data_IF_771669130636
#
_entry.id   IF_771669130636
#
_cell.length_a   1.000
_cell.length_b   1.000
_cell.length_c   1.000
_cell.angle_alpha   90.00
_cell.angle_beta   90.00
_cell.angle_gamma   90.00
#
_symmetry.space_group_name_H-M   'P 1'
#
loop_
_entity.id
_entity.type
_entity.pdbx_description
1 polymer ?
#
# COMPACT_ATOMS: atom_id res chain seq x y z
N UNK A 1 -30.93 -23.58 -67.19
CA UNK A 1 -29.91 -24.36 -67.81
C UNK A 1 -28.54 -23.39 -67.02
N UNK A 2 -28.49 -23.63 -65.87
CA UNK A 2 -26.55 -22.65 -65.80
C UNK A 2 -25.47 -23.13 -66.43
N UNK A 3 -24.95 -22.48 -67.35
CA UNK A 3 -23.50 -22.50 -68.03
C UNK A 3 -22.78 -22.77 -66.55
N UNK A 4 -22.32 -23.63 -66.82
CA UNK A 4 -20.54 -24.52 -65.90
C UNK A 4 -19.77 -23.39 -65.49
N UNK A 5 -19.92 -22.83 -66.25
CA UNK A 5 -18.82 -21.25 -65.68
C UNK A 5 -19.49 -20.27 -64.11
N UNK A 6 -20.58 -20.38 -64.03
CA UNK A 6 -21.44 -19.72 -62.98
C UNK A 6 -21.61 -20.47 -61.59
N UNK A 7 -21.12 -22.10 -62.07
CA UNK A 7 -20.98 -22.61 -61.08
C UNK A 7 -19.80 -23.02 -60.09
N UNK A 8 -18.59 -22.86 -61.01
CA UNK A 8 -17.60 -22.76 -60.24
C UNK A 8 -16.95 -21.40 -60.07
N UNK A 9 -17.84 -20.16 -60.05
CA UNK A 9 -17.57 -18.67 -59.68
C UNK A 9 -18.47 -18.60 -58.49
N UNK A 10 -19.71 -19.32 -58.47
CA UNK A 10 -20.65 -19.50 -56.83
C UNK A 10 -19.93 -20.62 -56.10
N UNK A 11 -19.00 -21.25 -56.16
CA UNK A 11 -18.54 -22.24 -55.40
C UNK A 11 -16.89 -21.32 -54.87
N UNK A 12 -16.41 -20.73 -55.77
CA UNK A 12 -15.13 -19.78 -55.24
C UNK A 12 -15.46 -18.91 -54.16
N UNK A 13 -16.92 -18.20 -54.28
CA UNK A 13 -17.66 -17.51 -53.51
C UNK A 13 -17.95 -17.62 -52.25
N UNK A 14 -18.04 -18.78 -52.12
CA UNK A 14 -18.80 -19.49 -51.00
C UNK A 14 -17.52 -20.07 -50.28
N UNK A 15 -16.04 -20.61 -50.66
CA UNK A 15 -15.24 -20.85 -49.95
C UNK A 15 -14.92 -19.72 -49.63
N UNK A 16 -14.41 -18.40 -50.27
CA UNK A 16 -13.73 -16.93 -49.62
C UNK A 16 -14.95 -16.98 -48.73
N UNK A 17 -16.39 -16.81 -48.78
CA UNK A 17 -16.95 -16.30 -47.73
C UNK A 17 -16.86 -17.47 -46.42
N UNK A 18 -16.49 -18.52 -46.29
CA UNK A 18 -16.52 -19.45 -45.61
C UNK A 18 -15.04 -19.21 -44.46
N UNK A 19 -13.96 -19.12 -45.51
CA UNK A 19 -12.78 -18.80 -45.05
C UNK A 19 -12.53 -17.14 -43.97
N UNK A 20 -13.18 -16.68 -44.55
CA UNK A 20 -14.12 -15.03 -44.08
C UNK A 20 -14.32 -14.98 -42.88
N UNK A 21 -15.61 -15.65 -42.67
CA UNK A 21 -16.22 -16.11 -41.44
C UNK A 21 -15.58 -17.00 -40.37
N UNK A 22 -14.93 -17.86 -41.05
CA UNK A 22 -13.66 -18.56 -39.67
C UNK A 22 -12.63 -17.35 -39.35
N UNK A 23 -12.18 -16.72 -40.50
CA UNK A 23 -11.53 -15.48 -39.92
C UNK A 23 -11.92 -14.67 -38.63
N UNK A 24 -12.81 -14.03 -39.38
CA UNK A 24 -13.44 -12.92 -38.18
C UNK A 24 -14.29 -13.50 -37.18
N UNK A 25 -14.88 -14.90 -37.10
CA UNK A 25 -14.53 -15.76 -35.84
C UNK A 25 -13.91 -15.90 -34.85
N UNK A 26 -12.42 -16.84 -35.83
CA UNK A 26 -11.27 -16.59 -34.92
C UNK A 26 -10.82 -15.57 -34.35
N UNK A 27 -10.89 -14.52 -34.92
CA UNK A 27 -10.33 -12.86 -34.42
C UNK A 27 -10.96 -12.34 -33.56
N UNK A 28 -12.46 -12.53 -33.22
CA UNK A 28 -12.83 -12.51 -32.22
C UNK A 28 -12.99 -13.72 -31.01
N UNK A 29 -12.53 -14.51 -31.48
CA UNK A 29 -12.73 -15.23 -29.86
C UNK A 29 -11.11 -14.86 -29.26
N UNK A 30 -9.90 -15.00 -30.20
CA UNK A 30 -8.66 -14.20 -29.07
C UNK A 30 -9.05 -13.06 -28.41
N UNK A 31 -9.49 -11.95 -28.89
CA UNK A 31 -10.50 -10.50 -27.70
C UNK A 31 -10.50 -10.67 -26.79
N UNK A 32 -11.62 -11.95 -26.77
CA UNK A 32 -12.61 -12.48 -25.33
C UNK A 32 -11.88 -13.01 -24.35
N UNK A 33 -10.79 -13.74 -24.81
CA UNK A 33 -10.30 -14.34 -23.73
C UNK A 33 -8.93 -13.74 -23.35
N UNK A 34 -8.50 -12.75 -23.41
CA UNK A 34 -7.69 -11.72 -23.08
C UNK A 34 -8.37 -10.61 -22.49
N UNK A 35 -9.49 -10.58 -21.97
CA UNK A 35 -10.73 -10.07 -21.44
C UNK A 35 -10.83 -10.73 -20.30
N UNK A 36 -11.43 -11.98 -20.48
CA UNK A 36 -11.74 -12.88 -19.18
C UNK A 36 -10.55 -13.40 -18.47
N UNK A 37 -9.07 -12.95 -18.78
CA UNK A 37 -8.43 -13.45 -18.10
C UNK A 37 -7.67 -12.59 -17.29
N UNK A 38 -7.87 -11.01 -18.11
CA UNK A 38 -7.57 -9.83 -17.03
C UNK A 38 -8.31 -9.21 -15.95
N UNK A 39 -9.70 -9.65 -16.19
CA UNK A 39 -11.13 -9.81 -15.25
C UNK A 39 -10.37 -10.88 -14.09
N UNK A 40 -10.22 -11.96 -14.47
CA UNK A 40 -10.09 -13.04 -13.54
C UNK A 40 -8.88 -13.01 -13.02
N UNK A 41 -7.75 -11.83 -12.86
CA UNK A 41 -6.60 -11.72 -12.07
C UNK A 41 -6.97 -10.71 -11.37
N UNK A 42 -7.98 -9.94 -11.69
CA UNK A 42 -8.13 -8.53 -11.01
C UNK A 42 -9.29 -9.31 -9.80
N UNK A 43 -10.01 -10.37 -10.26
CA UNK A 43 -11.07 -10.72 -9.07
C UNK A 43 -10.14 -12.09 -8.60
N UNK A 44 -9.32 -12.65 -8.90
CA UNK A 44 -8.01 -13.47 -8.29
C UNK A 44 -7.04 -12.72 -6.97
N UNK A 45 -7.19 -11.24 -7.75
CA UNK A 45 -5.86 -10.21 -6.85
C UNK A 45 -7.09 -10.08 -5.44
N UNK A 46 -8.24 -9.49 -5.65
CA UNK A 46 -9.49 -9.12 -5.20
C UNK A 46 -9.49 -9.75 -3.96
N UNK A 47 -10.00 -10.70 -4.10
CA UNK A 47 -9.60 -12.42 -3.15
C UNK A 47 -9.10 -12.24 -2.00
N UNK A 48 -7.34 -12.26 -2.98
CA UNK A 48 -6.26 -12.17 -2.05
C UNK A 48 -6.36 -11.16 -0.63
N UNK A 49 -6.55 -9.41 -1.24
CA UNK A 49 -6.65 -8.74 -0.49
C UNK A 49 -7.61 -8.83 0.34
N UNK A 50 -8.15 -9.22 0.23
CA UNK A 50 -10.03 -9.54 0.79
C UNK A 50 -9.85 -10.50 2.53
N UNK A 51 -8.84 -11.40 1.96
CA UNK A 51 -8.20 -12.60 2.93
C UNK A 51 -7.54 -12.02 3.76
N UNK A 52 -6.39 -11.17 3.32
CA UNK A 52 -5.46 -10.32 3.95
C UNK A 52 -6.14 -9.47 4.71
N UNK A 53 -6.95 -8.65 4.25
CA UNK A 53 -8.06 -7.39 5.02
C UNK A 53 -9.07 -8.15 6.41
N UNK A 54 -8.98 -9.47 6.09
CA UNK A 54 -10.25 -10.06 6.62
C UNK A 54 -8.98 -10.51 7.69
N UNK A 55 -8.16 -11.33 7.77
CA UNK A 55 -7.11 -12.07 9.09
C UNK A 55 -6.67 -10.99 9.76
N UNK A 56 -6.72 -9.56 9.38
CA UNK A 56 -6.32 -8.16 9.91
C UNK A 56 -7.09 -7.40 10.45
N UNK A 57 -8.39 -7.56 10.40
CA UNK A 57 -9.90 -6.65 10.75
C UNK A 57 -9.85 -6.84 12.11
N UNK A 58 -9.34 -7.87 12.54
CA UNK A 58 -9.33 -7.39 14.46
C UNK A 58 -7.74 -7.69 14.72
N UNK A 59 -6.96 -7.25 14.15
CA UNK A 59 -5.75 -7.00 14.75
C UNK A 59 -5.38 -5.41 14.35
N UNK A 60 -5.97 -4.73 14.95
CA UNK A 60 -6.31 -2.87 15.32
C UNK A 60 -5.02 -2.87 16.45
N UNK A 61 -4.12 -1.76 15.80
CA UNK A 61 -2.99 -2.16 16.83
C UNK A 61 -3.94 -1.30 17.91
N UNK A 62 -3.28 -1.94 19.18
CA UNK A 62 -3.72 -1.82 20.30
C UNK A 62 -3.87 0.13 20.77
N UNK A 63 -4.83 0.82 20.97
CA UNK A 63 -5.25 2.18 20.66
C UNK A 63 -4.33 2.81 21.57
N UNK A 64 -3.13 2.83 21.36
CA UNK A 64 -2.33 3.37 22.35
C UNK A 64 -2.23 4.91 22.05
N UNK A 65 -2.97 5.04 23.43
CA UNK A 65 -2.61 7.13 23.64
C UNK A 65 -1.91 7.14 23.57
N UNK A 66 -0.94 8.16 22.57
CA UNK A 66 0.25 8.78 22.59
C UNK A 66 0.08 10.03 22.53
N UNK A 67 0.91 10.58 23.41
CA UNK A 67 0.99 12.35 23.88
C UNK A 67 1.43 13.34 22.76
N UNK A 68 1.19 13.95 22.30
CA UNK A 68 2.42 14.72 21.31
C UNK A 68 3.00 15.88 22.08
N UNK A 69 3.83 16.52 21.01
CA UNK A 69 5.35 17.35 21.73
C UNK A 69 4.28 18.61 22.13
N UNK A 70 3.02 18.61 21.65
CA UNK A 70 2.11 19.56 22.00
C UNK A 70 1.61 19.24 23.43
N UNK A 71 1.41 18.26 23.81
CA UNK A 71 0.72 17.45 25.26
C UNK A 71 -1.15 17.06 24.80
N UNK A 72 -0.91 16.98 23.19
CA UNK A 72 -2.10 16.82 22.90
C UNK A 72 -2.30 15.39 23.20
N UNK A 73 -3.37 14.23 23.15
CA UNK A 73 -3.85 12.78 23.49
C UNK A 73 -3.79 12.59 21.43
N UNK A 74 -3.76 11.87 21.15
CA UNK A 74 -4.05 11.11 19.77
C UNK A 74 -3.74 9.64 19.57
N UNK A 75 -4.28 9.03 19.26
CA UNK A 75 -4.48 7.41 18.57
C UNK A 75 -4.44 7.25 17.68
N UNK A 76 -3.83 6.10 16.97
CA UNK A 76 -3.39 5.98 16.00
C UNK A 76 -4.55 5.55 15.21
N UNK A 77 -5.57 4.89 15.90
CA UNK A 77 -6.80 4.73 15.06
C UNK A 77 -7.74 6.13 14.27
N UNK A 78 -7.24 7.15 15.40
CA UNK A 78 -7.84 8.71 14.39
C UNK A 78 -7.55 8.94 13.12
N UNK A 79 -6.34 8.22 12.21
CA UNK A 79 -5.79 8.18 11.31
C UNK A 79 -6.41 6.98 10.17
N UNK A 80 -7.35 7.35 9.22
CA UNK A 80 -7.99 5.98 8.82
C UNK A 80 -7.52 5.69 7.83
N UNK A 81 -7.07 6.62 6.86
CA UNK A 81 -6.97 6.65 4.80
C UNK A 81 -5.61 6.97 5.01
N UNK A 82 -4.55 6.98 5.24
CA UNK A 82 -3.23 7.14 5.05
C UNK A 82 -2.45 5.65 5.68
N UNK A 83 -1.44 5.25 4.66
CA UNK A 83 -0.23 4.57 5.63
C UNK A 83 0.24 4.71 6.38
N UNK A 84 1.04 3.94 7.54
CA UNK A 84 1.53 4.56 9.02
C UNK A 84 2.95 3.99 9.03
N UNK A 85 3.38 4.49 9.39
CA UNK A 85 5.13 3.90 9.77
C UNK A 85 5.50 4.66 11.59
N UNK A 86 5.26 3.22 12.35
CA UNK A 86 5.51 3.93 13.66
C UNK A 86 6.82 3.03 13.79
N UNK A 87 7.48 4.25 14.55
CA UNK A 87 9.07 3.73 14.95
C UNK A 87 9.20 4.47 16.27
N UNK A 88 9.54 2.63 17.44
CA UNK A 88 9.85 3.27 18.87
C UNK A 88 11.74 3.80 18.72
N UNK A 89 11.83 4.64 19.47
CA UNK A 89 13.22 4.60 19.74
C UNK A 89 13.36 5.62 20.97
N UNK A 90 14.63 5.61 21.27
CA UNK A 90 15.17 6.52 22.53
C UNK A 90 16.58 7.64 22.16
N UNK A 91 16.77 8.24 22.84
CA UNK A 91 18.13 9.38 22.74
C UNK A 91 19.36 8.23 22.89
N UNK A 92 19.01 7.59 23.78
CA UNK A 92 20.50 6.29 24.67
C UNK A 92 20.40 5.37 23.12
N UNK A 93 19.61 5.18 22.33
CA UNK A 93 19.28 3.98 21.60
C UNK A 93 20.58 3.64 20.93
N UNK A 94 21.42 2.88 20.30
CA UNK A 94 22.65 3.28 19.22
C UNK A 94 22.24 3.05 18.20
N UNK A 95 21.55 1.76 18.32
CA UNK A 95 20.39 1.55 17.23
C UNK A 95 19.55 2.73 16.23
N UNK A 96 18.75 2.93 16.85
CA UNK A 96 17.37 4.24 17.07
C UNK A 96 18.49 5.64 16.21
N UNK A 97 19.82 5.59 16.93
CA UNK A 97 20.60 6.90 16.38
C UNK A 97 21.12 7.06 14.80
N UNK A 98 21.50 5.75 14.87
CA UNK A 98 21.76 4.82 13.09
C UNK A 98 20.43 5.30 12.20
N UNK A 99 19.19 4.84 12.41
CA UNK A 99 18.25 4.86 11.88
C UNK A 99 17.33 6.23 11.65
N UNK A 100 17.68 7.17 12.98
CA UNK A 100 17.16 7.98 12.66
C UNK A 100 16.72 9.24 11.84
N UNK A 101 18.34 9.36 11.00
CA UNK A 101 18.47 9.96 10.41
C UNK A 101 18.14 9.82 8.41
N UNK A 102 18.03 8.33 8.47
CA UNK A 102 17.24 7.65 7.53
C UNK A 102 16.08 8.07 7.06
N UNK A 103 15.48 7.57 8.35
CA UNK A 103 13.71 7.72 8.60
C UNK A 103 14.00 9.37 8.54
N UNK A 104 14.41 10.36 8.76
CA UNK A 104 13.70 12.02 8.32
C UNK A 104 13.95 11.99 6.72
N UNK A 105 15.24 11.39 6.28
CA UNK A 105 14.96 11.65 4.86
C UNK A 105 13.33 10.78 4.17
N UNK A 106 13.12 9.96 4.63
CA UNK A 106 11.90 9.50 4.33
C UNK A 106 10.62 10.43 4.68
N UNK A 107 10.73 10.78 6.09
CA UNK A 107 9.49 11.79 6.12
C UNK A 107 9.56 12.91 5.21
N UNK A 108 10.91 13.69 4.74
CA UNK A 108 10.82 14.60 4.10
C UNK A 108 10.43 14.57 2.29
N UNK A 109 10.16 13.29 2.44
CA UNK A 109 9.78 12.53 0.82
C UNK A 109 8.71 12.51 0.67
N UNK A 110 8.03 11.88 1.71
CA UNK A 110 6.35 11.06 1.97
C UNK A 110 5.73 11.54 3.08
N UNK A 111 6.35 12.61 3.97
CA UNK A 111 4.97 12.99 5.07
C UNK A 111 3.81 13.40 4.48
N UNK A 112 3.87 13.71 3.02
CA UNK A 112 2.25 14.16 2.37
C UNK A 112 1.66 12.79 2.18
N UNK A 113 2.55 12.05 2.22
CA UNK A 113 1.37 10.49 1.66
C UNK A 113 1.30 9.44 2.76
N UNK A 114 2.21 9.46 4.03
CA UNK A 114 2.62 8.66 5.23
C UNK A 114 2.60 8.95 6.34
N UNK A 115 1.63 8.61 7.05
CA UNK A 115 1.52 9.19 8.79
C UNK A 115 2.91 8.41 9.57
N UNK A 116 3.81 9.37 10.00
CA UNK A 116 4.98 9.06 10.52
C UNK A 116 4.84 9.17 12.30
N UNK A 117 4.87 8.23 13.30
CA UNK A 117 4.50 8.04 14.44
C UNK A 117 6.12 7.54 14.96
N UNK A 118 6.53 8.79 15.41
CA UNK A 118 7.79 8.88 16.02
C UNK A 118 7.56 8.76 17.71
N UNK A 119 7.29 7.29 17.97
CA UNK A 119 7.12 7.38 19.55
C UNK A 119 8.82 6.64 20.13
N UNK A 120 8.70 7.92 21.34
CA UNK A 120 9.73 8.18 22.02
C UNK A 120 9.34 7.07 23.04
N UNK A 121 10.16 6.49 23.49
CA UNK A 121 9.95 5.70 24.90
C UNK A 121 10.96 5.87 26.17
N UNK A 122 9.55 7.11 26.95
CA UNK A 122 10.49 7.88 27.96
C UNK A 122 10.29 7.09 28.99
N UNK A 123 11.19 6.03 29.76
CA UNK A 123 10.87 6.07 31.13
C UNK A 123 11.17 6.33 32.30
N UNK A 124 11.82 7.86 32.60
CA UNK A 124 11.88 8.52 33.31
C UNK A 124 13.21 8.50 34.08
N UNK A 125 13.86 7.34 33.75
CA UNK A 125 15.66 7.42 34.19
C UNK A 125 16.72 7.17 32.98
N UNK A 126 16.47 6.47 32.15
CA UNK A 126 17.53 6.73 31.05
C UNK A 126 17.14 7.49 29.70
N UNK A 127 15.67 7.59 29.84
CA UNK A 127 15.26 8.31 28.55
C UNK A 127 14.37 9.43 29.30
N UNK A 128 14.21 10.59 29.20
CA UNK A 128 13.27 11.80 29.98
C UNK A 128 12.79 12.64 28.71
N UNK A 129 12.43 13.57 28.86
CA UNK A 129 11.31 14.77 28.11
C UNK A 129 12.46 15.26 27.43
N UNK A 130 13.19 15.79 28.53
CA UNK A 130 14.59 16.97 28.84
C UNK A 130 15.56 15.96 27.59
N UNK A 131 16.09 14.93 28.05
CA UNK A 131 17.34 14.12 27.05
C UNK A 131 16.09 14.10 25.76
N UNK A 132 15.19 13.71 25.89
CA UNK A 132 14.49 13.74 24.27
C UNK A 132 14.65 14.77 23.72
N UNK A 133 14.11 15.72 23.83
CA UNK A 133 14.14 17.32 23.73
C UNK A 133 15.22 17.90 23.08
N UNK A 134 16.43 17.70 24.16
CA UNK A 134 17.89 17.99 23.45
C UNK A 134 17.86 17.11 22.52
N UNK A 135 18.18 15.70 22.58
CA UNK A 135 18.89 14.67 21.02
C UNK A 135 18.17 15.93 19.95
N UNK A 136 16.86 15.67 19.79
CA UNK A 136 15.90 16.04 18.67
C UNK A 136 16.80 17.41 18.43
N UNK A 137 16.49 18.31 19.05
CA UNK A 137 17.15 19.78 19.12
C UNK A 137 18.38 19.52 18.13
N UNK A 138 19.38 18.95 18.77
CA UNK A 138 20.23 19.20 18.58
C UNK A 138 20.78 17.86 17.40
N UNK A 139 20.21 16.90 17.11
CA UNK A 139 20.29 16.31 15.48
C UNK A 139 19.76 16.68 14.56
N UNK A 140 18.68 18.16 15.01
CA UNK A 140 17.73 18.81 13.88
C UNK A 140 16.58 18.19 13.03
N UNK A 141 16.30 17.01 13.75
CA UNK A 141 15.17 16.56 13.20
C UNK A 141 13.61 16.85 13.19
N UNK A 142 13.05 16.56 11.73
CA UNK A 142 11.47 17.80 12.21
C UNK A 142 10.63 16.57 11.91
N UNK A 143 10.77 15.74 11.97
CA UNK A 143 9.51 14.56 12.16
C UNK A 143 9.00 14.76 13.40
N UNK A 144 7.39 14.90 13.65
CA UNK A 144 6.37 14.13 14.54
C UNK A 144 6.88 13.55 15.58
N UNK A 145 7.30 13.63 16.84
CA UNK A 145 7.70 12.48 18.23
C UNK A 145 6.10 12.70 18.68
N UNK A 146 5.85 11.70 19.50
CA UNK A 146 5.05 11.56 20.57
C UNK A 146 5.74 10.76 21.27
N UNK A 147 5.40 10.76 23.03
CA UNK A 147 5.47 10.23 23.83
C UNK A 147 5.00 9.49 24.06
N UNK A 148 5.60 7.72 24.46
CA UNK A 148 4.62 7.09 25.45
C UNK A 148 5.30 7.06 26.82
N UNK A 149 4.93 8.00 27.50
CA UNK A 149 4.78 7.67 28.98
C UNK A 149 4.43 6.47 29.78
N UNK A 150 4.48 5.65 30.35
CA UNK A 150 4.64 5.04 31.04
C UNK A 150 4.24 3.12 30.30
N UNK A 151 4.85 2.74 29.12
CA UNK A 151 5.44 2.02 28.39
C UNK A 151 3.94 1.34 27.77
N UNK A 152 2.81 2.22 27.31
CA UNK A 152 1.73 2.28 27.23
C UNK A 152 1.20 1.53 25.99
N UNK A 153 2.31 1.52 25.00
CA UNK A 153 2.25 1.42 23.87
C UNK A 153 2.38 -0.23 22.74
N UNK A 154 2.96 -0.23 24.57
CA UNK A 154 2.96 -2.07 23.84
C UNK A 154 1.98 -3.19 24.78
#
# INVERSE_FOLDING_TARGET
>A
MMSKKHVVETMVLLVIASLFLAGFYYQNQESHHQEETAQELLLKKEEEINQYISKTKNTTFKNALLTSNEGAQVQLSDYKFRPKVVVFWASWCPDCQKELPIIQRLYDKYQDKVDFFMVDIVDGERETLETSHQFLRNQGFTFPVYIDQDLQAF
#
